data_IF_034315807121
#
_entry.id   IF_034315807121
#
_cell.length_a   1.000
_cell.length_b   1.000
_cell.length_c   1.000
_cell.angle_alpha   90.00
_cell.angle_beta   90.00
_cell.angle_gamma   90.00
#
_symmetry.space_group_name_H-M   'P 1'
#
loop_
_entity.id
_entity.type
_entity.pdbx_description
1 polymer ?
#
# COMPACT_ATOMS: atom_id res chain seq x y z
N UNK A 1 -19.51 0.15 1.67
CA UNK A 1 -18.16 -0.45 1.29
C UNK A 1 -17.79 -1.79 2.10
N UNK A 2 -17.05 -2.90 1.06
CA UNK A 2 -16.73 -3.53 1.98
C UNK A 2 -15.19 -4.29 1.33
N UNK A 3 -13.90 -3.21 1.68
CA UNK A 3 -12.53 -4.41 1.67
C UNK A 3 -12.53 -5.14 2.27
N UNK A 4 -12.56 -6.41 1.79
CA UNK A 4 -12.48 -8.12 2.03
C UNK A 4 -11.33 -8.18 2.81
N UNK A 5 -10.01 -8.04 2.84
CA UNK A 5 -9.33 -8.06 3.55
C UNK A 5 -7.94 -7.05 2.77
N UNK A 6 -6.67 -6.91 3.62
CA UNK A 6 -5.75 -5.60 3.68
C UNK A 6 -4.57 -6.78 4.26
N UNK A 7 -3.30 -6.94 2.84
CA UNK A 7 -1.84 -7.09 3.51
C UNK A 7 -1.00 -6.00 3.70
N UNK A 8 -0.97 -5.52 4.89
CA UNK A 8 -0.10 -4.55 5.08
C UNK A 8 1.21 -5.33 5.03
N UNK A 9 2.50 -4.69 4.33
CA UNK A 9 3.80 -5.29 4.30
C UNK A 9 4.94 -3.79 4.29
N UNK A 10 5.89 -3.96 5.74
CA UNK A 10 6.73 -3.14 5.67
C UNK A 10 7.66 -3.72 5.49
N UNK A 11 8.88 -2.95 4.92
CA UNK A 11 10.39 -3.30 4.51
C UNK A 11 10.95 -1.81 5.31
N UNK A 12 11.77 -2.59 6.36
CA UNK A 12 12.81 -1.44 6.59
C UNK A 12 14.41 -1.96 5.81
N UNK A 13 15.33 -0.76 5.07
CA UNK A 13 16.13 -1.11 4.64
C UNK A 13 17.39 -0.11 5.79
N UNK A 14 18.63 -0.24 5.60
CA UNK A 14 19.55 0.21 6.20
C UNK A 14 21.12 0.37 5.45
N UNK A 15 20.95 1.92 4.62
CA UNK A 15 22.12 1.96 4.37
C UNK A 15 23.74 1.82 5.19
N UNK A 16 24.37 1.36 4.64
CA UNK A 16 25.91 0.59 5.24
C UNK A 16 26.88 1.28 4.86
N UNK A 17 26.55 2.03 4.00
CA UNK A 17 28.12 2.84 3.12
C UNK A 17 27.87 4.14 3.69
N UNK A 18 29.46 4.68 3.85
CA UNK A 18 29.57 6.13 4.02
C UNK A 18 29.08 6.71 3.19
N UNK A 19 28.49 7.07 2.29
CA UNK A 19 27.94 7.74 1.40
C UNK A 19 26.29 7.19 0.76
N UNK A 20 25.26 8.84 0.63
CA UNK A 20 24.08 8.99 0.57
C UNK A 20 23.58 7.52 -0.56
N UNK A 21 22.60 6.66 -0.70
CA UNK A 21 22.10 5.82 -1.67
C UNK A 21 20.98 6.51 -2.34
N UNK A 22 20.87 6.39 -3.44
CA UNK A 22 19.78 6.77 -3.99
C UNK A 22 18.92 5.28 -4.74
N UNK A 23 18.04 4.86 -4.66
CA UNK A 23 17.16 3.88 -5.24
C UNK A 23 15.49 3.70 -5.42
N UNK A 24 15.39 3.39 -6.78
CA UNK A 24 14.13 3.60 -7.10
C UNK A 24 13.43 1.50 -6.65
N UNK A 25 12.34 1.53 -6.12
CA UNK A 25 11.28 0.54 -5.82
C UNK A 25 9.66 0.75 -6.54
N UNK A 26 9.66 -0.26 -7.43
CA UNK A 26 8.17 -0.29 -8.17
C UNK A 26 7.14 -1.60 -7.35
N UNK A 27 6.16 -0.91 -6.71
CA UNK A 27 5.00 -2.21 -6.79
C UNK A 27 4.61 -2.89 -7.77
N UNK A 28 4.70 -4.23 -8.25
CA UNK A 28 4.13 -4.67 -9.40
C UNK A 28 3.33 -5.92 -9.06
N UNK A 29 2.15 -5.56 -9.53
CA UNK A 29 1.02 -6.82 -9.57
C UNK A 29 0.23 -7.12 -10.50
N UNK A 30 0.52 -8.34 -10.86
CA UNK A 30 -0.17 -8.90 -11.67
C UNK A 30 -1.61 -10.04 -11.23
N UNK A 31 -2.89 -9.70 -11.42
CA UNK A 31 -4.08 -10.45 -10.63
C UNK A 31 -4.64 -11.88 -11.41
N UNK A 32 -4.66 -11.81 -12.75
CA UNK A 32 -4.69 -12.59 -13.20
C UNK A 32 -6.81 -13.06 -12.71
N UNK A 33 -7.66 -12.26 -12.98
CA UNK A 33 -8.61 -12.30 -12.03
C UNK A 33 -9.65 -13.22 -12.94
N UNK A 34 -9.91 -14.08 -12.56
CA UNK A 34 -10.84 -15.57 -13.19
C UNK A 34 -11.89 -15.61 -12.27
N UNK A 35 -12.95 -14.23 -11.47
CA UNK A 35 -13.76 -14.56 -10.51
C UNK A 35 -15.06 -14.88 -11.34
N UNK A 36 -15.94 -13.81 -12.29
CA UNK A 36 -16.89 -14.07 -13.07
C UNK A 36 -16.74 -14.29 -14.15
N UNK A 37 -15.61 -14.44 -15.02
CA UNK A 37 -15.51 -14.74 -16.30
C UNK A 37 -14.52 -15.88 -16.16
N UNK A 38 -14.07 -16.31 -17.33
CA UNK A 38 -12.78 -17.13 -17.65
C UNK A 38 -11.31 -16.31 -18.84
N UNK A 39 -12.06 -14.89 -19.26
CA UNK A 39 -11.27 -14.43 -20.31
C UNK A 39 -10.54 -13.14 -19.66
N UNK A 40 -9.16 -12.96 -20.22
CA UNK A 40 -8.75 -12.30 -19.27
C UNK A 40 -8.55 -10.12 -19.81
N UNK A 41 -9.59 -9.97 -19.43
CA UNK A 41 -10.14 -8.71 -19.87
C UNK A 41 -10.41 -7.70 -18.98
N UNK A 42 -9.68 -8.14 -18.04
CA UNK A 42 -9.29 -7.30 -16.96
C UNK A 42 -9.79 -5.95 -16.98
N UNK A 43 -10.21 -5.20 -16.18
CA UNK A 43 -10.04 -3.69 -15.77
C UNK A 43 -9.05 -3.59 -15.24
N UNK A 44 -9.31 -2.12 -14.85
CA UNK A 44 -8.58 -1.72 -13.86
C UNK A 44 -8.74 -0.09 -13.58
N UNK A 45 -7.99 0.86 -13.33
CA UNK A 45 -8.07 2.32 -12.39
C UNK A 45 -7.24 2.89 -11.23
N UNK A 46 -7.05 3.92 -11.61
CA UNK A 46 -6.22 4.90 -10.25
C UNK A 46 -7.24 5.87 -9.70
N UNK A 47 -7.37 5.66 -8.20
CA UNK A 47 -7.77 6.31 -7.22
C UNK A 47 -6.89 6.83 -6.68
N UNK A 48 -7.03 8.13 -6.42
CA UNK A 48 -6.49 9.35 -5.35
C UNK A 48 -7.31 9.87 -4.17
N UNK A 49 -7.33 9.47 -3.48
CA UNK A 49 -8.17 9.72 -1.98
C UNK A 49 -8.13 11.17 -1.43
N UNK A 50 -8.76 11.41 -0.96
CA UNK A 50 -9.02 12.82 -0.17
C UNK A 50 -7.88 13.06 0.45
N UNK A 51 -7.08 12.26 1.42
CA UNK A 51 -5.89 12.04 1.69
C UNK A 51 -4.73 12.23 0.85
N UNK A 52 -5.08 12.22 -0.04
CA UNK A 52 -3.79 12.33 -0.96
C UNK A 52 -3.21 10.71 -1.03
N UNK A 53 -3.80 9.89 -0.69
CA UNK A 53 -3.24 8.59 -0.71
C UNK A 53 -3.41 7.79 -2.56
N UNK A 54 -2.63 7.31 -3.17
CA UNK A 54 -2.77 7.00 -4.64
C UNK A 54 -2.82 5.60 -4.37
N UNK A 55 -3.89 4.98 -5.24
CA UNK A 55 -4.67 3.65 -5.06
C UNK A 55 -4.70 3.17 -6.72
N UNK A 56 -4.00 1.77 -7.31
CA UNK A 56 -4.32 1.36 -8.09
C UNK A 56 -5.07 -0.02 -8.11
N UNK A 57 -6.14 -0.01 -9.33
CA UNK A 57 -7.15 -1.59 -8.85
C UNK A 57 -6.53 -2.31 -10.25
N UNK A 58 -6.79 -3.51 -10.39
CA UNK A 58 -6.73 -4.55 -11.40
C UNK A 58 -8.71 -4.86 -11.11
N UNK A 59 -9.77 -5.14 -11.98
CA UNK A 59 -11.04 -5.41 -11.58
C UNK A 59 -10.97 -6.64 -12.56
N UNK A 60 -11.85 -7.09 -12.08
CA UNK A 60 -12.11 -8.53 -12.83
C UNK A 60 -13.04 -8.59 -14.14
N UNK A 61 -13.64 -7.03 -14.45
CA UNK A 61 -14.25 -6.62 -15.72
C UNK A 61 -13.71 -4.94 -16.02
N UNK A 62 -13.29 -4.66 -17.16
CA UNK A 62 -13.47 -3.49 -17.68
C UNK A 62 -14.82 -3.02 -17.57
N UNK A 63 -15.74 -2.71 -16.61
CA UNK A 63 -16.67 -1.92 -16.56
C UNK A 63 -16.57 -0.09 -15.73
N UNK A 64 -15.51 0.16 -15.71
CA UNK A 64 -15.28 1.66 -14.92
C UNK A 64 -14.84 1.84 -13.62
N UNK A 65 -15.31 2.70 -13.41
CA UNK A 65 -15.20 2.54 -11.42
C UNK A 65 -16.71 2.89 -10.51
N UNK A 66 -17.67 3.04 -11.44
CA UNK A 66 -18.64 3.32 -10.95
C UNK A 66 -19.96 1.98 -10.58
N UNK A 67 -19.52 0.90 -11.32
CA UNK A 67 -20.18 -0.68 -10.88
C UNK A 67 -19.18 -1.05 -9.97
N UNK A 68 -19.73 -2.20 -9.22
CA UNK A 68 -19.67 -2.87 -8.57
C UNK A 68 -18.91 -4.31 -9.11
N UNK A 69 -17.57 -4.89 -8.78
CA UNK A 69 -16.81 -5.79 -9.27
C UNK A 69 -15.93 -6.53 -7.96
N UNK A 70 -15.38 -7.24 -8.36
CA UNK A 70 -13.82 -7.92 -7.54
C UNK A 70 -12.86 -7.49 -8.11
N UNK A 71 -12.11 -6.95 -6.80
CA UNK A 71 -10.67 -6.35 -7.61
C UNK A 71 -9.90 -6.80 -7.00
N UNK A 72 -8.19 -6.63 -6.96
CA UNK A 72 -7.20 -6.42 -6.72
C UNK A 72 -6.70 -5.02 -6.26
N UNK A 73 -6.32 -4.51 -5.15
CA UNK A 73 -5.91 -3.15 -5.47
C UNK A 73 -3.94 -2.93 -4.70
N UNK A 74 -3.37 -1.90 -4.95
CA UNK A 74 -2.21 -1.46 -4.52
C UNK A 74 -2.47 -0.12 -3.73
N UNK A 75 -1.38 0.00 -2.59
CA UNK A 75 -1.41 1.30 -2.51
C UNK A 75 0.24 0.95 -1.49
N UNK A 76 0.98 2.13 -1.35
CA UNK A 76 2.34 2.49 -1.13
C UNK A 76 2.56 3.98 -0.32
N UNK A 77 3.17 3.17 0.82
CA UNK A 77 3.65 4.65 1.49
C UNK A 77 5.58 4.92 2.22
N UNK A 78 5.72 5.93 2.14
CA UNK A 78 6.72 6.17 2.04
C UNK A 78 8.18 6.57 0.61
N UNK A 79 8.81 7.40 0.84
CA UNK A 79 9.86 7.52 -0.60
C UNK A 79 9.23 8.63 -1.09
N UNK A 80 9.23 9.59 -2.36
CA UNK A 80 8.61 10.50 -3.32
C UNK A 80 7.98 9.42 -4.34
N UNK A 81 7.11 9.49 -4.97
CA UNK A 81 6.27 9.04 -5.83
C UNK A 81 6.99 9.06 -7.03
N UNK A 82 7.06 8.46 -7.78
CA UNK A 82 8.21 8.59 -9.00
C UNK A 82 7.06 8.10 -10.39
N UNK A 83 6.44 7.72 -10.65
CA UNK A 83 4.56 7.36 -10.77
C UNK A 83 3.81 6.58 -10.77
N UNK A 84 3.08 6.10 -11.69
CA UNK A 84 1.96 4.83 -11.88
C UNK A 84 2.10 4.76 -13.01
N UNK A 85 1.88 3.12 -13.58
CA UNK A 85 1.39 2.97 -14.64
C UNK A 85 0.34 1.62 -14.64
N UNK A 86 -0.90 1.49 -15.39
CA UNK A 86 -1.95 0.32 -15.74
C UNK A 86 -2.07 0.08 -16.88
N UNK A 87 -1.16 -1.54 -17.89
CA UNK A 87 -0.68 -1.70 -18.84
C UNK A 87 -0.67 -3.08 -19.20
N UNK A 88 -0.88 -3.31 -19.96
CA UNK A 88 -0.11 -4.83 -20.34
C UNK A 88 0.93 -5.12 -19.67
N UNK A 89 0.79 -6.74 -18.93
CA UNK A 89 1.51 -7.68 -18.21
C UNK A 89 3.09 -7.23 -19.07
N UNK A 90 3.40 -7.79 -20.14
CA UNK A 90 4.27 -8.01 -21.10
C UNK A 90 5.03 -6.58 -21.27
N UNK A 91 4.39 -5.36 -21.52
CA UNK A 91 5.06 -4.11 -21.98
C UNK A 91 5.41 -3.37 -20.20
N UNK A 92 4.58 -3.65 -19.24
CA UNK A 92 4.96 -2.69 -18.39
C UNK A 92 6.19 -3.90 -17.80
N UNK A 93 5.66 -4.93 -18.00
CA UNK A 93 7.29 -6.02 -17.07
C UNK A 93 8.43 -5.28 -17.67
N UNK A 94 8.59 -4.78 -18.80
CA UNK A 94 9.65 -4.45 -19.86
C UNK A 94 10.29 -3.43 -19.93
N UNK A 95 9.44 -2.53 -19.63
CA UNK A 95 9.24 -1.47 -18.87
C UNK A 95 10.44 -1.33 -17.84
N UNK A 96 9.53 -2.20 -16.97
CA UNK A 96 10.85 -2.15 -14.64
C UNK A 96 11.99 -2.75 -15.15
N UNK A 97 11.54 -3.85 -15.98
CA UNK A 97 12.99 -4.45 -15.99
C UNK A 97 14.23 -3.61 -16.93
N UNK A 98 13.85 -2.85 -17.82
CA UNK A 98 14.51 -2.13 -18.59
C UNK A 98 14.88 -0.77 -17.54
N UNK A 99 14.38 -0.43 -16.19
CA UNK A 99 14.66 0.73 -15.70
C UNK A 99 14.35 2.02 -16.08
N UNK A 100 13.45 1.92 -16.83
CA UNK A 100 12.46 2.90 -17.47
C UNK A 100 11.46 3.53 -16.38
N UNK A 101 11.41 4.48 -16.53
CA UNK A 101 10.18 5.54 -15.37
C UNK A 101 8.74 5.12 -15.87
N UNK A 102 7.83 5.09 -15.67
CA UNK A 102 6.58 4.58 -15.38
C UNK A 102 5.80 5.74 -16.18
N UNK A 103 4.84 5.71 -16.69
CA UNK A 103 4.16 6.57 -17.95
C UNK A 103 3.01 7.22 -17.11
N UNK A 104 2.91 6.98 -16.05
CA UNK A 104 1.74 7.82 -15.57
C UNK A 104 0.11 7.78 -16.69
N UNK A 105 -0.03 6.71 -16.37
CA UNK A 105 -1.05 5.70 -17.66
C UNK A 105 -1.63 4.97 -16.93
N UNK A 106 -2.91 4.99 -17.73
CA UNK A 106 -3.81 3.86 -17.56
C UNK A 106 -4.45 3.16 -19.12
N UNK A 107 -4.02 2.48 -19.77
CA UNK A 107 -4.55 1.81 -20.42
C UNK A 107 -6.14 1.39 -20.43
N UNK A 108 -6.68 1.97 -21.86
CA UNK A 108 -7.82 1.54 -21.68
C UNK A 108 -8.94 2.67 -21.40
N UNK A 109 -8.32 3.79 -20.54
CA UNK A 109 -9.03 4.92 -20.25
C UNK A 109 -8.99 5.70 -21.12
N UNK A 110 -10.24 5.80 -21.88
CA UNK A 110 -10.65 6.46 -22.99
C UNK A 110 -10.95 8.29 -23.11
N UNK A 111 -12.11 7.99 -23.40
CA UNK A 111 -12.63 9.89 -23.60
C UNK A 111 -12.91 10.66 -22.53
N UNK A 112 -13.49 10.02 -21.64
CA UNK A 112 -13.84 10.90 -20.09
C UNK A 112 -12.51 10.65 -19.20
N UNK A 113 -11.92 10.06 -18.87
CA UNK A 113 -10.50 10.20 -18.74
C UNK A 113 -10.52 10.46 -17.35
N UNK A 114 -11.56 8.83 -16.63
CA UNK A 114 -11.60 9.38 -15.47
C UNK A 114 -10.66 8.12 -14.25
N UNK A 115 -9.41 7.95 -15.05
CA UNK A 115 -8.87 7.31 -14.66
C UNK A 115 -8.87 5.27 -14.44
N UNK A 116 -10.19 5.58 -15.37
CA UNK A 116 -10.36 3.76 -14.88
C UNK A 116 -10.60 3.37 -16.36
N UNK A 117 -10.16 1.88 -16.48
CA UNK A 117 -10.47 1.18 -17.97
C UNK A 117 -11.99 0.89 -18.31
N UNK A 118 -11.99 2.04 -19.69
CA UNK A 118 -13.48 1.95 -20.48
C UNK A 118 -14.18 0.70 -20.65
N UNK A 119 -15.36 0.47 -20.74
CA UNK A 119 -16.23 -0.46 -20.87
C UNK A 119 -15.89 -0.83 -22.16
N UNK A 120 -15.50 -2.55 -22.10
CA UNK A 120 -15.30 -2.75 -23.20
C UNK A 120 -13.83 -2.60 -23.92
N UNK A 121 -13.10 -1.81 -23.45
CA UNK A 121 -11.21 -1.73 -23.11
C UNK A 121 -10.85 -2.89 -22.29
N UNK A 122 -11.47 -3.94 -21.74
CA UNK A 122 -10.77 -4.58 -20.64
C UNK A 122 -9.26 -5.10 -21.70
N UNK A 123 -8.09 -5.47 -20.78
CA UNK A 123 -7.20 -6.28 -21.30
C UNK A 123 -6.50 -6.88 -19.88
N UNK A 124 -5.64 -8.11 -20.12
CA UNK A 124 -4.61 -8.19 -19.23
C UNK A 124 -3.62 -7.19 -18.81
N UNK A 125 -4.51 -6.59 -17.41
CA UNK A 125 -4.03 -4.92 -17.33
C UNK A 125 -3.20 -5.17 -16.03
N UNK A 126 -1.92 -5.00 -16.31
CA UNK A 126 -0.71 -5.25 -14.71
C UNK A 126 -0.67 -3.82 -14.24
N UNK A 127 -0.22 -3.77 -12.75
CA UNK A 127 -0.60 -2.48 -11.97
C UNK A 127 1.35 -2.24 -11.87
N UNK A 128 1.52 -0.84 -11.79
CA UNK A 128 2.86 -0.27 -11.35
C UNK A 128 2.97 0.76 -10.74
N UNK A 129 2.93 1.16 -9.29
CA UNK A 129 3.14 2.22 -8.54
C UNK A 129 4.57 2.47 -7.73
N UNK A 130 5.22 3.55 -8.49
CA UNK A 130 6.35 3.55 -8.46
C UNK A 130 7.41 4.34 -6.83
N UNK A 131 8.62 4.14 -6.41
CA UNK A 131 8.84 5.49 -5.77
C UNK A 131 10.00 5.29 -4.89
N UNK A 132 10.93 6.76 -5.03
CA UNK A 132 12.24 6.82 -5.01
C UNK A 132 12.65 7.03 -3.42
N UNK A 133 13.73 6.62 -3.20
CA UNK A 133 14.37 6.62 -1.98
C UNK A 133 15.61 6.95 -2.19
N UNK A 134 16.46 8.00 -1.37
CA UNK A 134 17.38 8.59 -1.12
C UNK A 134 17.66 8.66 0.94
N UNK A 135 18.87 7.69 0.89
CA UNK A 135 19.16 7.18 2.55
C UNK A 135 20.45 7.27 2.32
N UNK A 136 20.56 8.77 3.60
CA UNK A 136 21.73 8.49 4.28
C UNK A 136 22.30 7.78 4.60
N UNK A 137 23.82 8.13 4.77
CA UNK A 137 24.89 6.93 5.39
C UNK A 137 24.83 7.04 6.59
N UNK A 138 24.66 5.66 6.91
CA UNK A 138 24.42 4.77 8.12
C UNK A 138 22.82 4.83 8.38
N UNK A 139 22.21 5.98 7.93
CA UNK A 139 20.64 6.07 7.98
C UNK A 139 19.63 4.73 7.52
N UNK A 140 18.60 4.91 8.21
CA UNK A 140 17.39 3.60 7.60
C UNK A 140 16.13 4.61 6.79
N UNK A 141 15.73 3.87 6.76
CA UNK A 141 13.87 3.68 5.36
C UNK A 141 13.36 2.84 5.65
N UNK A 142 11.96 3.36 5.35
CA UNK A 142 11.19 2.39 5.60
C UNK A 142 10.02 2.67 4.24
N UNK A 143 9.48 1.51 3.47
CA UNK A 143 8.74 1.11 2.58
C UNK A 143 7.30 0.51 2.97
N UNK A 144 6.05 0.84 3.37
CA UNK A 144 5.15 0.35 3.36
C UNK A 144 4.37 0.04 2.12
N UNK A 145 4.19 -1.44 1.44
CA UNK A 145 3.15 -1.79 0.88
C UNK A 145 1.64 -2.23 1.12
N UNK A 146 0.71 -1.54 0.87
CA UNK A 146 -0.76 -2.66 0.99
C UNK A 146 -1.10 -3.21 -0.02
N UNK A 147 -1.85 -4.15 -0.25
CA UNK A 147 -2.51 -5.05 -1.04
C UNK A 147 -3.90 -5.22 -0.50
N UNK A 148 -5.13 -4.99 -1.35
CA UNK A 148 -6.46 -5.02 -0.66
C UNK A 148 -7.10 -5.81 -1.80
N UNK A 149 -7.68 -6.40 -1.04
CA UNK A 149 -8.94 -8.09 -1.81
C UNK A 149 -10.11 -7.31 -1.34
N UNK A 150 -11.43 -7.35 -2.45
CA UNK A 150 -12.11 -6.58 -2.18
C UNK A 150 -13.49 -6.98 -3.19
N UNK A 151 -14.14 -6.48 -3.17
CA UNK A 151 -16.00 -6.66 -4.05
C UNK A 151 -16.42 -4.94 -3.78
N UNK A 152 -16.71 -4.63 -4.69
CA UNK A 152 -17.79 -3.17 -5.03
C UNK A 152 -17.25 -2.33 -5.79
N UNK A 153 -17.23 -1.19 -5.67
CA UNK A 153 -17.32 -0.12 -6.45
C UNK A 153 -15.88 0.57 -6.52
N UNK A 154 -14.77 0.37 -7.11
CA UNK A 154 -13.47 0.52 -7.34
C UNK A 154 -13.33 2.21 -6.60
N UNK A 155 -13.94 3.24 -6.90
CA UNK A 155 -13.97 4.73 -6.48
C UNK A 155 -14.37 4.61 -5.03
N UNK A 156 -15.15 3.71 -4.35
CA UNK A 156 -15.60 3.82 -2.84
C UNK A 156 -14.84 3.07 -2.09
N UNK A 157 -13.32 2.59 -2.46
CA UNK A 157 -12.32 2.27 -1.57
C UNK A 157 -11.62 2.97 -0.65
N UNK A 158 -11.76 2.92 0.52
CA UNK A 158 -10.87 3.88 1.92
C UNK A 158 -10.27 2.81 2.15
N UNK A 159 -8.97 2.89 2.22
CA UNK A 159 -8.17 2.17 3.32
C UNK A 159 -7.18 3.26 4.52
N UNK A 160 -6.61 2.53 5.30
CA UNK A 160 -6.50 3.01 6.40
C UNK A 160 -5.32 3.73 6.10
N UNK A 161 -4.25 4.31 6.78
CA UNK A 161 -3.41 5.15 6.29
C UNK A 161 -2.02 4.10 6.75
N UNK A 162 -0.89 3.64 6.69
CA UNK A 162 0.20 2.79 7.26
C UNK A 162 0.61 3.33 8.65
N UNK A 163 0.67 4.60 8.99
CA UNK A 163 0.96 5.60 10.09
C UNK A 163 0.27 5.18 11.27
N UNK A 164 -0.80 4.03 11.20
CA UNK A 164 -1.38 4.00 12.28
C UNK A 164 -0.77 2.51 13.37
N UNK A 165 0.81 2.32 13.04
CA UNK A 165 1.60 1.55 14.22
C UNK A 165 1.75 2.58 15.51
N UNK A 166 1.24 1.95 16.23
CA UNK A 166 1.44 3.22 17.49
C UNK A 166 3.30 3.42 17.96
N UNK A 167 3.50 4.64 17.47
CA UNK A 167 5.07 4.75 17.16
C UNK A 167 5.33 4.56 18.18
N UNK A 168 7.11 4.34 18.48
CA UNK A 168 7.74 3.97 19.83
C UNK A 168 7.62 4.44 20.83
N UNK A 169 7.17 5.43 20.81
CA UNK A 169 6.78 6.24 22.20
C UNK A 169 5.14 6.20 22.56
N UNK A 170 4.41 5.20 21.97
CA UNK A 170 3.35 4.22 22.89
C UNK A 170 4.00 3.17 23.63
N UNK A 171 4.50 2.63 23.04
CA UNK A 171 4.95 1.51 23.70
C UNK A 171 6.12 1.93 24.88
N UNK A 172 6.76 3.19 24.66
CA UNK A 172 7.57 3.66 25.47
C UNK A 172 6.21 3.42 27.06
N UNK A 173 5.06 4.47 26.71
CA UNK A 173 4.48 4.82 27.38
C UNK A 173 3.71 3.97 28.26
N UNK A 174 4.07 2.73 27.37
CA UNK A 174 3.15 1.51 28.21
C UNK A 174 3.94 0.74 29.30
N UNK A 175 5.28 0.54 28.82
CA UNK A 175 6.36 0.50 29.29
C UNK A 175 6.40 1.14 30.77
N UNK A 176 6.72 2.53 30.27
CA UNK A 176 6.96 3.73 31.54
C UNK A 176 5.62 3.45 32.66
N UNK A 177 4.31 3.58 31.76
CA UNK A 177 3.65 3.58 32.97
C UNK A 177 3.21 1.97 33.74
N UNK A 178 3.40 0.75 32.84
CA UNK A 178 3.37 -0.19 34.13
C UNK A 178 4.60 -0.68 34.71
N UNK A 179 5.93 0.04 34.54
CA UNK A 179 6.92 -0.14 35.46
C UNK A 179 7.09 1.23 36.56
N UNK A 180 6.18 2.24 36.59
CA UNK A 180 5.63 3.19 37.49
C UNK A 180 4.76 2.66 38.25
N UNK A 181 3.91 1.81 37.95
CA UNK A 181 3.09 1.36 38.70
C UNK A 181 3.31 -0.28 39.70
N UNK A 182 4.12 -0.84 38.83
CA UNK A 182 4.80 -1.73 39.59
C UNK A 182 6.26 -1.44 40.19
N UNK A 183 6.31 -0.21 40.00
CA UNK A 183 7.34 -0.23 41.50
C UNK A 183 6.79 0.82 42.63
N UNK A 184 5.36 1.56 42.50
CA UNK A 184 4.78 1.89 43.65
C UNK A 184 4.30 1.09 44.39
N UNK A 185 3.32 -0.89 43.69
CA UNK A 185 3.31 -1.86 44.58
C UNK A 185 4.19 -2.03 45.22
N UNK A 186 5.45 -2.83 44.54
CA UNK A 186 6.49 -3.00 45.33
C UNK A 186 7.08 -2.09 46.59
N UNK A 187 6.67 -1.21 46.49
CA UNK A 187 6.93 0.13 47.48
C UNK A 187 6.25 0.35 49.12
N UNK A 188 4.91 -1.08 48.56
CA UNK A 188 3.83 -1.07 49.68
C UNK A 188 4.23 -2.06 50.74
N UNK A 189 5.17 -1.96 51.79
CA UNK A 189 5.45 -2.78 53.07
C UNK A 189 4.07 -3.10 53.44
N UNK A 190 3.94 -4.53 53.81
CA UNK A 190 3.10 -4.43 54.95
C UNK A 190 3.59 -4.17 56.07
N UNK A 191 2.99 -3.10 56.75
CA UNK A 191 3.36 -2.90 58.50
C UNK A 191 2.73 -4.31 59.11
N UNK A 192 3.32 -5.21 59.62
CA UNK A 192 3.47 -6.18 60.65
C UNK A 192 2.51 -5.53 61.72
N UNK A 193 1.18 -5.83 62.38
CA UNK A 193 0.58 -5.27 63.37
C UNK A 193 1.23 -6.72 64.58
N UNK A 194 1.92 -6.53 65.46
CA UNK A 194 2.13 -7.20 66.07
C UNK A 194 1.49 -6.48 67.71
N UNK A 195 0.45 -7.72 68.26
CA UNK A 195 -0.04 -7.49 69.35
C UNK A 195 0.01 -8.45 70.61
N UNK A 196 0.23 -7.24 71.39
CA UNK A 196 0.39 -7.70 72.48
C UNK A 196 -0.80 -7.78 73.96
#
# INVERSE_FOLDING_TARGET
>A
MQAGSLLTQTYSFTNTSANALTFDLVRYLDGDLYFNNTDLNDGGGRLVTSSGQEILFETDTAIGSADADTFIGIANEGGTSTGYEIASYSGLRSRIAGGSALANFVEGDGVDADQFVDSGNGYDVTLGLGRSFTIAAGASGTFTTQTIFGTGQPDQVVIPPTSDVPEPATWAMFIGGFGLVGSAMRRRRVSGVIFG
#
